data_IF_837749483626
#
_entry.id   IF_837749483626
#
_cell.length_a   1.000
_cell.length_b   1.000
_cell.length_c   1.000
_cell.angle_alpha   90.00
_cell.angle_beta   90.00
_cell.angle_gamma   90.00
#
_symmetry.space_group_name_H-M   'P 1'
#
loop_
_entity.id
_entity.type
_entity.pdbx_description
1 polymer ?
#
# COMPACT_ATOMS: atom_id res chain seq x y z
N UNK A 1 17.63 -5.33 -21.53
CA UNK A 1 17.63 -5.85 -20.79
C UNK A 1 17.70 -5.38 -20.02
N UNK A 2 16.18 -4.69 -19.17
CA UNK A 2 15.79 -4.57 -18.40
C UNK A 2 14.49 -4.00 -18.34
N UNK A 3 13.60 -4.82 -18.13
CA UNK A 3 11.90 -3.99 -18.23
C UNK A 3 11.42 -5.23 -17.06
N UNK A 4 11.61 -4.81 -15.91
CA UNK A 4 10.80 -5.34 -14.75
C UNK A 4 10.94 -4.60 -13.44
N UNK A 5 9.46 -4.23 -13.59
CA UNK A 5 9.11 -3.70 -12.33
C UNK A 5 7.68 -2.77 -11.92
N UNK A 6 6.56 -3.31 -12.91
CA UNK A 6 5.25 -2.44 -12.30
C UNK A 6 4.44 -4.13 -12.53
N UNK A 7 3.70 -4.10 -12.01
CA UNK A 7 2.29 -5.06 -11.57
C UNK A 7 3.03 -6.67 -10.80
N UNK A 8 2.45 -6.39 -8.86
CA UNK A 8 2.06 -7.11 -7.79
C UNK A 8 1.17 -6.63 -7.21
N UNK A 9 -0.17 -6.31 -7.49
CA UNK A 9 -1.75 -6.43 -6.58
C UNK A 9 -1.92 -7.87 -6.91
N UNK A 10 -2.22 -8.82 -5.91
CA UNK A 10 -3.00 -9.99 -5.96
C UNK A 10 -4.24 -10.37 -5.92
N UNK A 11 -4.78 -10.63 -7.38
CA UNK A 11 -6.43 -11.16 -7.14
C UNK A 11 -6.17 -12.10 -7.44
N UNK A 12 -6.62 -13.20 -6.58
CA UNK A 12 -6.81 -14.69 -6.65
C UNK A 12 -8.53 -14.79 -6.55
N UNK A 13 -8.74 -15.40 -8.42
CA UNK A 13 -9.72 -16.11 -7.85
C UNK A 13 -10.47 -16.71 -9.38
N UNK A 14 -10.81 -18.30 -9.17
CA UNK A 14 -11.34 -19.57 -10.18
C UNK A 14 -9.74 -20.10 -11.59
N UNK A 15 -10.85 -21.29 -11.51
CA UNK A 15 -11.39 -22.52 -10.67
C UNK A 15 -11.12 -23.54 -11.52
N UNK A 16 -10.79 -24.66 -10.85
CA UNK A 16 -11.34 -26.11 -11.22
C UNK A 16 -11.77 -26.55 -12.95
N UNK A 17 -10.96 -27.35 -13.24
CA UNK A 17 -11.54 -28.77 -13.34
C UNK A 17 -10.69 -29.56 -14.57
N UNK A 18 -10.08 -30.96 -14.09
CA UNK A 18 -10.67 -32.07 -15.09
C UNK A 18 -9.59 -33.28 -14.40
N UNK A 19 -10.07 -34.26 -13.50
CA UNK A 19 -10.19 -35.85 -13.93
C UNK A 19 -8.82 -36.55 -14.44
N UNK A 20 -8.64 -37.52 -13.78
CA UNK A 20 -8.78 -38.47 -13.97
C UNK A 20 -8.64 -39.75 -14.48
N UNK A 21 -7.27 -40.71 -14.25
CA UNK A 21 -7.96 -41.86 -14.98
C UNK A 21 -5.94 -42.70 -13.93
N UNK A 22 -6.01 -43.22 -13.33
CA UNK A 22 -6.31 -44.69 -12.93
C UNK A 22 -5.33 -46.06 -12.88
N UNK A 23 -5.11 -46.52 -11.90
CA UNK A 23 -4.40 -48.02 -11.80
C UNK A 23 -4.07 -48.29 -10.33
N UNK A 24 -4.57 -49.26 -9.87
CA UNK A 24 -4.73 -50.56 -8.90
C UNK A 24 -3.15 -51.15 -8.70
N UNK A 25 -2.63 -50.84 -7.42
CA UNK A 25 -1.84 -52.28 -7.23
C UNK A 25 -2.46 -52.39 -5.57
N UNK A 26 -2.88 -53.90 -5.35
CA UNK A 26 -2.25 -54.24 -4.09
C UNK A 26 -1.66 -54.39 -3.66
N UNK A 27 -1.12 -54.57 -2.31
CA UNK A 27 0.02 -54.84 -0.93
C UNK A 27 -0.49 -54.66 -0.06
N UNK A 28 -0.86 -56.02 0.82
CA UNK A 28 -1.48 -56.34 2.30
C UNK A 28 -0.06 -56.28 2.99
N UNK A 29 -0.83 -55.91 4.44
CA UNK A 29 0.15 -56.47 5.66
C UNK A 29 0.37 -55.63 6.74
N UNK A 30 -0.70 -55.61 7.99
CA UNK A 30 -0.44 -55.14 9.47
C UNK A 30 -0.20 -54.31 9.69
N UNK A 31 -0.76 -53.37 10.82
CA UNK A 31 -0.06 -52.97 11.96
C UNK A 31 0.45 -51.73 12.76
N UNK A 32 -0.41 -50.85 12.85
CA UNK A 32 -0.77 -49.60 13.53
C UNK A 32 -2.06 -49.06 13.70
N UNK A 33 -2.90 -49.48 14.70
CA UNK A 33 -3.77 -48.95 15.74
C UNK A 33 -3.58 -48.12 16.51
N UNK A 34 -3.83 -47.08 16.14
CA UNK A 34 -3.77 -45.98 17.07
C UNK A 34 -2.46 -44.73 17.58
N UNK A 35 -2.69 -44.30 16.44
CA UNK A 35 -1.92 -42.91 16.50
C UNK A 35 -2.98 -41.73 15.76
N UNK A 36 -3.70 -41.99 14.32
CA UNK A 36 -4.33 -41.23 13.83
C UNK A 36 -5.63 -40.35 14.57
N UNK A 37 -6.53 -41.16 15.16
CA UNK A 37 -7.65 -40.62 15.96
C UNK A 37 -7.31 -39.28 16.93
N UNK A 38 -6.27 -38.92 17.23
CA UNK A 38 -5.60 -37.87 18.06
C UNK A 38 -5.80 -36.59 17.66
N UNK A 39 -4.65 -36.46 16.40
CA UNK A 39 -4.76 -35.29 15.55
C UNK A 39 -5.96 -34.92 14.13
N UNK A 40 -6.74 -36.29 14.15
CA UNK A 40 -8.13 -35.49 14.03
C UNK A 40 -9.02 -34.71 14.88
N UNK A 41 -8.79 -34.78 15.49
CA UNK A 41 -9.79 -34.14 16.84
C UNK A 41 -9.23 -32.79 17.54
N UNK A 42 -7.57 -32.55 17.20
CA UNK A 42 -7.55 -31.09 17.51
C UNK A 42 -7.67 -30.19 16.33
N UNK A 43 -7.40 -30.65 14.94
CA UNK A 43 -7.70 -29.94 14.08
C UNK A 43 -9.12 -29.30 13.74
N UNK A 44 -10.26 -29.61 14.79
CA UNK A 44 -11.02 -29.14 14.50
C UNK A 44 -10.79 -27.68 15.43
N UNK A 45 -10.83 -27.62 16.51
CA UNK A 45 -11.13 -26.44 17.06
C UNK A 45 -9.94 -25.30 16.23
N UNK A 46 -8.76 -25.96 15.60
CA UNK A 46 -7.87 -25.20 15.04
C UNK A 46 -8.91 -24.64 13.10
N UNK A 47 -9.49 -25.45 12.88
CA UNK A 47 -10.19 -24.64 11.71
C UNK A 47 -11.52 -23.92 11.86
N UNK A 48 -11.89 -24.09 13.04
CA UNK A 48 -12.96 -22.85 13.73
C UNK A 48 -12.64 -21.79 14.13
N UNK A 49 -11.25 -21.92 14.56
CA UNK A 49 -10.92 -20.55 14.76
C UNK A 49 -10.35 -19.78 13.67
N UNK A 50 -9.63 -20.57 12.59
CA UNK A 50 -9.71 -19.91 11.33
C UNK A 50 -10.38 -19.22 10.42
N UNK A 51 -11.52 -19.80 10.46
CA UNK A 51 -12.69 -19.19 9.22
C UNK A 51 -12.86 -18.00 10.85
N UNK A 52 -13.06 -18.11 11.99
CA UNK A 52 -13.36 -16.92 13.25
C UNK A 52 -12.27 -15.41 12.80
N UNK A 53 -11.41 -15.61 13.03
CA UNK A 53 -9.59 -14.88 12.28
C UNK A 53 -10.13 -14.74 10.70
N UNK A 54 -10.74 -14.72 10.12
CA UNK A 54 -10.67 -14.66 8.38
C UNK A 54 -12.28 -13.49 8.49
N UNK A 55 -13.00 -14.28 9.41
CA UNK A 55 -14.54 -13.58 9.24
C UNK A 55 -14.02 -11.86 10.20
N UNK A 56 -13.14 -11.66 10.93
CA UNK A 56 -12.72 -10.88 12.29
C UNK A 56 -11.70 -10.12 10.96
N UNK A 57 -10.90 -10.42 10.32
CA UNK A 57 -9.87 -9.56 9.49
C UNK A 57 -10.65 -9.06 8.69
N UNK A 58 -11.82 -9.50 7.48
CA UNK A 58 -12.56 -9.26 6.50
C UNK A 58 -12.98 -8.21 7.17
N UNK A 59 -13.80 -8.03 8.46
CA UNK A 59 -14.86 -7.01 8.44
C UNK A 59 -13.82 -5.39 9.19
N UNK A 60 -12.58 -6.11 9.54
CA UNK A 60 -11.76 -5.19 10.03
C UNK A 60 -11.60 -4.28 8.44
N UNK A 61 -11.48 -4.72 7.66
CA UNK A 61 -10.97 -4.64 6.19
C UNK A 61 -11.88 -3.78 5.56
N UNK A 62 -13.28 -4.25 5.80
CA UNK A 62 -14.33 -3.22 5.30
C UNK A 62 -14.44 -1.82 6.02
N UNK A 63 -14.21 -1.86 7.65
CA UNK A 63 -13.97 -0.56 8.15
C UNK A 63 -15.14 0.08 8.65
N UNK A 64 -16.41 -0.81 9.15
CA UNK A 64 -17.23 -0.19 9.92
C UNK A 64 -17.01 0.76 10.80
N UNK A 65 -17.73 1.87 10.73
CA UNK A 65 -17.58 2.58 12.10
C UNK A 65 -18.41 2.02 13.51
N UNK A 66 -17.89 1.48 14.86
CA UNK A 66 -18.35 1.54 15.64
C UNK A 66 -19.39 3.28 16.39
N UNK A 67 -20.65 3.23 15.76
CA UNK A 67 -21.36 4.45 16.35
C UNK A 67 -21.55 4.73 17.49
N UNK A 68 -20.42 4.06 18.04
CA UNK A 68 -20.63 4.23 19.64
C UNK A 68 -20.35 5.92 20.00
N UNK A 69 -21.28 7.08 19.87
CA UNK A 69 -21.39 8.11 20.37
C UNK A 69 -21.87 7.88 22.12
N UNK A 70 -20.93 7.98 23.08
CA UNK A 70 -21.43 8.37 24.25
C UNK A 70 -20.22 8.44 25.50
N UNK A 71 -19.12 8.77 25.14
CA UNK A 71 -18.03 8.47 25.62
C UNK A 71 -16.49 9.73 25.82
N UNK A 72 -15.90 10.34 26.13
CA UNK A 72 -14.67 11.22 26.15
C UNK A 72 -13.92 10.06 25.99
N UNK A 73 -13.76 9.85 24.53
CA UNK A 73 -12.21 9.57 23.89
C UNK A 73 -11.01 9.85 25.07
N UNK A 74 -10.38 8.90 24.99
CA UNK A 74 -8.59 8.77 25.41
C UNK A 74 -7.59 8.53 25.02
N UNK A 75 -7.09 9.29 24.22
CA UNK A 75 -5.74 8.60 22.96
C UNK A 75 -4.73 8.10 23.32
N UNK A 76 -4.63 8.70 25.13
CA UNK A 76 -3.29 7.79 25.37
C UNK A 76 -3.98 6.79 25.95
N UNK A 77 -5.03 5.91 26.39
CA UNK A 77 -5.32 4.84 27.28
C UNK A 77 -6.01 4.18 25.62
N UNK A 78 -6.52 4.69 24.74
CA UNK A 78 -6.36 3.91 23.25
C UNK A 78 -5.02 3.03 22.85
N UNK A 79 -4.26 4.13 22.89
CA UNK A 79 -2.35 3.83 22.22
C UNK A 79 -2.08 2.63 23.49
N UNK A 80 -2.05 3.10 24.88
CA UNK A 80 -1.93 1.64 25.70
C UNK A 80 -2.32 0.42 25.64
N UNK A 81 -4.08 0.66 25.34
CA UNK A 81 -4.52 -0.58 25.21
C UNK A 81 -4.43 -1.38 23.86
N UNK A 82 -4.10 -0.64 22.72
CA UNK A 82 -3.44 -0.93 21.74
C UNK A 82 -2.31 -1.97 21.64
N UNK A 83 -1.40 -1.33 22.40
CA UNK A 83 -0.22 -1.58 22.78
C UNK A 83 -0.04 -3.39 23.53
N UNK A 84 -1.01 -3.17 24.20
CA UNK A 84 -0.85 -4.60 25.05
C UNK A 84 -2.09 -5.10 24.37
N UNK A 85 -2.83 -4.90 23.65
CA UNK A 85 -3.84 -5.80 22.78
C UNK A 85 -2.73 -6.83 21.80
N UNK A 86 -1.63 -5.76 21.05
CA UNK A 86 -1.11 -6.48 20.16
C UNK A 86 0.30 -7.27 20.35
N UNK A 87 0.66 -7.02 21.73
CA UNK A 87 2.05 -7.75 22.73
C UNK A 87 1.34 -9.17 22.60
N UNK A 88 -0.12 -8.95 23.56
CA UNK A 88 -1.22 -10.47 23.77
C UNK A 88 -1.17 -11.32 22.32
N UNK A 89 -1.49 -10.44 21.59
CA UNK A 89 -1.73 -11.53 19.82
C UNK A 89 -0.50 -12.08 19.37
N UNK A 90 0.76 -11.52 19.78
CA UNK A 90 2.03 -11.79 19.50
C UNK A 90 2.64 -13.05 19.97
N UNK A 91 2.59 -12.76 21.70
CA UNK A 91 2.26 -14.07 22.24
C UNK A 91 1.10 -15.06 22.00
N UNK A 92 0.16 -15.34 21.95
CA UNK A 92 -0.77 -16.03 21.46
C UNK A 92 -0.45 -16.86 20.62
N UNK A 93 0.34 -16.37 19.50
CA UNK A 93 0.66 -16.69 18.18
C UNK A 93 1.81 -17.38 18.62
N UNK A 94 2.54 -17.09 18.89
CA UNK A 94 4.00 -17.98 19.76
C UNK A 94 3.55 -19.05 20.20
N UNK A 95 2.84 -18.71 21.45
CA UNK A 95 2.47 -20.46 22.48
C UNK A 95 1.64 -21.42 21.48
N UNK A 96 0.69 -21.00 20.48
CA UNK A 96 -0.36 -21.72 19.47
C UNK A 96 0.69 -22.45 18.86
N UNK A 97 1.68 -21.06 17.75
CA UNK A 97 3.03 -22.12 17.12
C UNK A 97 3.86 -23.01 18.09
N UNK A 98 4.07 -22.70 19.16
CA UNK A 98 5.19 -23.88 20.25
C UNK A 98 4.53 -25.24 20.71
N UNK A 99 3.45 -25.11 21.13
CA UNK A 99 2.69 -26.20 21.48
C UNK A 99 2.05 -27.31 19.97
N UNK A 100 1.99 -26.38 18.82
CA UNK A 100 2.02 -27.78 17.20
C UNK A 100 3.47 -27.76 17.14
N UNK A 101 4.78 -27.26 17.46
CA UNK A 101 5.47 -27.87 16.69
C UNK A 101 6.52 -28.52 16.78
N UNK A 102 6.19 -29.46 17.98
CA UNK A 102 6.55 -30.75 18.29
C UNK A 102 5.56 -31.92 19.23
N UNK A 103 5.85 -33.23 18.63
CA UNK A 103 5.22 -34.23 19.69
C UNK A 103 5.90 -33.89 21.04
N UNK A 104 4.87 -34.97 22.46
CA UNK A 104 3.12 -34.76 22.10
C UNK A 104 2.82 -33.93 22.01
N UNK A 105 1.87 -33.72 20.82
CA UNK A 105 0.75 -32.55 21.10
C UNK A 105 -0.15 -32.37 21.75
N UNK A 106 -0.82 -31.12 21.95
CA UNK A 106 -1.64 -30.78 22.95
C UNK A 106 -2.63 -31.98 22.97
N UNK A 107 -3.18 -31.99 23.83
CA UNK A 107 -4.37 -32.53 23.91
C UNK A 107 -5.28 -31.85 23.65
N UNK A 108 -6.66 -32.25 23.55
CA UNK A 108 -8.07 -32.07 22.71
C UNK A 108 -8.46 -30.47 23.58
N UNK A 109 -8.67 -30.91 24.79
CA UNK A 109 -8.67 -29.45 25.81
C UNK A 109 -7.82 -28.71 25.62
N UNK A 110 -6.49 -28.66 25.84
CA UNK A 110 -5.18 -28.04 25.73
C UNK A 110 -5.48 -27.49 24.22
N UNK A 111 -5.83 -28.09 23.01
CA UNK A 111 -5.75 -27.76 21.67
C UNK A 111 -6.88 -26.58 21.60
N UNK A 112 -8.18 -27.03 22.42
CA UNK A 112 -9.52 -25.86 22.37
C UNK A 112 -8.83 -24.87 23.36
N UNK A 113 -8.36 -24.73 24.50
CA UNK A 113 -7.83 -23.49 24.77
C UNK A 113 -6.75 -22.43 24.39
N UNK A 114 -6.18 -23.04 23.71
CA UNK A 114 -5.18 -22.40 22.88
C UNK A 114 -5.62 -21.85 22.16
N UNK A 115 -6.86 -22.57 21.27
CA UNK A 115 -7.72 -21.65 20.04
C UNK A 115 -8.52 -20.30 20.92
N UNK A 116 -9.12 -20.42 21.77
CA UNK A 116 -9.81 -19.40 22.53
C UNK A 116 -9.01 -18.62 23.01
N UNK A 117 -7.82 -19.04 23.53
CA UNK A 117 -6.92 -17.93 23.60
C UNK A 117 -6.48 -17.11 23.01
N UNK A 118 -5.89 -17.62 21.37
CA UNK A 118 -5.45 -16.85 20.49
C UNK A 118 -6.82 -15.67 19.76
N UNK A 119 -7.91 -16.71 19.76
CA UNK A 119 -9.28 -16.10 19.37
C UNK A 119 -10.02 -14.89 20.19
N UNK A 120 -9.71 -14.76 21.46
CA UNK A 120 -9.84 -13.35 22.19
C UNK A 120 -8.70 -13.23 22.15
N UNK A 121 -7.58 -12.70 21.62
CA UNK A 121 -6.97 -11.98 21.81
C UNK A 121 -6.77 -11.40 20.28
N UNK A 122 -7.50 -11.86 19.21
CA UNK A 122 -7.31 -11.03 18.32
C UNK A 122 -8.96 -10.48 17.63
N UNK A 123 -9.70 -10.49 19.01
CA UNK A 123 -10.78 -10.09 19.26
C UNK A 123 -11.03 -8.85 20.03
N UNK A 124 -9.47 -8.84 21.25
CA UNK A 124 -9.70 -8.03 21.62
C UNK A 124 -9.35 -6.62 21.00
N UNK A 125 -7.80 -7.36 20.11
CA UNK A 125 -7.21 -6.23 19.28
C UNK A 125 -8.15 -5.77 18.24
N UNK A 126 -8.98 -6.40 17.46
CA UNK A 126 -9.74 -5.84 16.29
C UNK A 126 -10.68 -4.59 17.47
N UNK A 127 -11.08 -5.39 18.48
CA UNK A 127 -12.42 -3.92 19.37
C UNK A 127 -11.50 -3.08 19.42
N UNK A 128 -10.59 -3.13 19.94
CA UNK A 128 -9.52 -1.97 20.60
C UNK A 128 -9.42 -1.22 19.18
N UNK A 129 -9.30 -1.31 17.88
CA UNK A 129 -8.85 -0.57 16.68
C UNK A 129 -10.60 0.34 16.23
N UNK A 130 -11.47 -0.37 16.93
CA UNK A 130 -12.90 -0.16 16.74
C UNK A 130 -13.13 1.50 17.71
N UNK A 131 -12.54 1.41 18.45
CA UNK A 131 -12.54 2.86 19.40
C UNK A 131 -12.15 4.01 18.97
N UNK A 132 -10.81 3.78 17.83
CA UNK A 132 -10.35 5.22 17.64
C UNK A 132 -11.67 6.04 16.68
N UNK A 133 -11.93 7.46 16.92
CA UNK A 133 -13.35 7.67 16.00
C UNK A 133 -12.39 7.95 14.78
N UNK A 134 -13.72 8.34 13.71
CA UNK A 134 -13.36 8.94 12.33
C UNK A 134 -12.73 10.38 12.93
N UNK A 135 -13.19 11.43 14.48
CA UNK A 135 -12.57 12.70 14.41
C UNK A 135 -11.67 13.03 15.01
N UNK A 136 -10.76 11.70 14.85
CA UNK A 136 -8.74 11.80 15.38
C UNK A 136 -8.40 11.48 14.09
N UNK A 137 -9.16 11.32 12.71
CA UNK A 137 -8.29 11.34 11.62
C UNK A 137 -8.85 10.11 10.82
N UNK A 138 -9.50 10.18 9.75
CA UNK A 138 -9.39 9.03 8.97
C UNK A 138 -8.00 8.35 7.87
N UNK A 139 -7.28 9.17 7.92
CA UNK A 139 -5.64 9.26 7.75
C UNK A 139 -5.08 7.83 8.91
N UNK A 140 -4.71 8.84 9.92
CA UNK A 140 -4.66 7.87 10.84
C UNK A 140 -5.08 6.44 11.27
N UNK A 141 -6.47 6.84 11.04
CA UNK A 141 -7.67 5.32 11.42
C UNK A 141 -7.48 4.43 10.37
N UNK A 142 -7.11 4.34 9.03
CA UNK A 142 -6.69 3.79 7.96
C UNK A 142 -5.33 2.99 8.08
N UNK A 143 -4.32 3.77 8.56
CA UNK A 143 -2.95 3.22 8.99
C UNK A 143 -3.04 2.15 9.92
N UNK A 144 -3.59 2.34 11.11
CA UNK A 144 -4.03 1.68 12.71
C UNK A 144 -5.13 0.01 12.28
N UNK A 145 -5.84 1.07 10.82
CA UNK A 145 -6.64 -0.53 10.92
C UNK A 145 -6.11 -1.51 9.69
N UNK A 146 -5.25 -0.86 9.13
CA UNK A 146 -4.38 -1.96 7.72
C UNK A 146 -3.25 -2.95 8.55
N UNK A 147 -2.49 -2.01 9.59
CA UNK A 147 -1.72 -3.04 10.49
C UNK A 147 -2.32 -3.88 11.32
N UNK A 148 -3.67 -3.32 12.04
CA UNK A 148 -4.57 -4.55 12.53
C UNK A 148 -5.04 -5.66 11.66
N UNK A 149 -5.35 -5.03 10.52
CA UNK A 149 -5.61 -6.38 9.58
C UNK A 149 -4.43 -7.07 8.84
N UNK A 150 -3.07 -6.13 9.02
CA UNK A 150 -1.98 -7.34 8.66
C UNK A 150 -1.81 -8.44 9.74
N UNK A 151 -1.94 -7.95 11.26
CA UNK A 151 -1.63 -8.95 12.48
C UNK A 151 -2.41 -10.08 12.09
N UNK A 152 -3.61 -9.81 11.74
CA UNK A 152 -4.87 -10.86 11.51
C UNK A 152 -4.56 -11.67 10.01
N UNK A 153 -4.14 -11.04 9.04
CA UNK A 153 -3.38 -11.91 7.84
C UNK A 153 -2.30 -12.74 8.50
N UNK A 154 -1.35 -12.35 9.18
CA UNK A 154 -0.25 -13.03 10.09
C UNK A 154 -0.62 -14.44 10.81
N UNK A 155 -1.80 -14.16 11.50
CA UNK A 155 -2.47 -15.05 12.45
C UNK A 155 -3.08 -16.02 11.67
N UNK A 156 -3.81 -15.47 10.49
CA UNK A 156 -4.74 -16.73 9.42
C UNK A 156 -3.65 -17.28 8.96
N UNK A 157 -2.26 -17.28 8.60
CA UNK A 157 -1.54 -17.60 7.93
C UNK A 157 -0.65 -18.66 8.56
N UNK A 158 -0.43 -18.17 10.19
CA UNK A 158 0.09 -19.14 10.57
C UNK A 158 -1.00 -20.47 11.34
N UNK A 159 -2.31 -20.38 10.92
CA UNK A 159 -3.28 -21.24 11.63
C UNK A 159 -3.33 -22.04 10.59
N UNK A 160 -3.60 -21.33 9.48
CA UNK A 160 -3.40 -22.55 8.05
C UNK A 160 -2.28 -23.09 8.01
N UNK A 161 -1.13 -22.62 8.26
CA UNK A 161 -0.10 -23.73 7.81
C UNK A 161 0.59 -24.84 9.14
N UNK A 162 -0.23 -24.65 10.54
CA UNK A 162 -0.59 -25.49 11.61
C UNK A 162 -1.29 -26.36 10.90
N UNK A 163 -2.69 -26.13 10.45
CA UNK A 163 -3.51 -27.21 10.23
C UNK A 163 -3.36 -28.10 8.72
N UNK A 164 -2.17 -27.33 8.14
CA UNK A 164 -1.58 -28.02 6.96
C UNK A 164 -0.40 -28.58 6.96
N UNK A 165 -0.04 -28.74 7.73
CA UNK A 165 1.74 -29.21 8.42
C UNK A 165 1.30 -30.75 8.94
N UNK A 166 2.19 -31.73 8.70
CA UNK A 166 2.41 -32.92 9.33
C UNK A 166 3.02 -32.31 10.32
N UNK A 167 2.31 -32.40 11.51
CA UNK A 167 2.30 -31.78 13.18
C UNK A 167 3.84 -32.68 13.85
N UNK A 168 4.72 -33.10 12.92
CA UNK A 168 5.77 -34.04 13.53
C UNK A 168 6.97 -33.19 14.17
N UNK A 169 7.21 -31.95 13.53
CA UNK A 169 8.43 -31.14 13.64
C UNK A 169 8.05 -29.62 13.28
N UNK A 170 9.07 -28.77 13.84
CA UNK A 170 8.86 -27.53 13.82
C UNK A 170 9.04 -27.08 12.30
N UNK A 171 8.03 -26.53 11.32
CA UNK A 171 8.76 -26.76 10.02
C UNK A 171 8.94 -25.07 9.68
N UNK A 172 9.54 -25.07 8.47
CA UNK A 172 10.37 -24.05 8.18
C UNK A 172 9.30 -22.45 7.95
N UNK A 173 8.20 -22.96 7.49
CA UNK A 173 6.64 -22.66 6.94
C UNK A 173 6.11 -22.08 8.45
N UNK A 174 6.05 -23.07 9.55
CA UNK A 174 5.74 -22.00 10.76
C UNK A 174 6.38 -21.38 11.39
N UNK A 175 7.87 -21.71 11.55
CA UNK A 175 8.46 -20.46 11.86
C UNK A 175 8.29 -19.02 11.21
N UNK A 176 8.26 -19.33 9.59
CA UNK A 176 8.30 -18.16 9.19
C UNK A 176 6.87 -17.46 8.94
N UNK A 177 5.55 -18.29 9.12
CA UNK A 177 4.28 -17.22 9.48
C UNK A 177 4.39 -17.21 10.80
N UNK A 178 5.01 -17.26 11.91
CA UNK A 178 4.90 -16.88 13.17
C UNK A 178 6.00 -15.71 13.24
N UNK A 179 7.39 -15.75 12.07
CA UNK A 179 8.21 -14.60 12.25
C UNK A 179 7.22 -13.19 11.37
N UNK A 180 5.97 -13.84 10.46
CA UNK A 180 5.22 -12.93 9.86
C UNK A 180 4.53 -12.11 10.76
N UNK A 181 3.99 -13.04 12.04
CA UNK A 181 2.88 -12.14 12.87
C UNK A 181 3.44 -11.35 13.88
N UNK A 182 5.20 -11.40 13.97
CA UNK A 182 5.71 -10.73 14.83
C UNK A 182 5.82 -9.25 14.08
N UNK A 183 6.51 -9.80 12.64
CA UNK A 183 6.67 -8.35 11.92
C UNK A 183 5.91 -7.64 11.42
N UNK A 184 4.73 -8.25 11.61
CA UNK A 184 3.35 -7.04 11.68
C UNK A 184 2.84 -6.29 13.21
N UNK A 185 3.22 -7.22 13.92
CA UNK A 185 3.00 -6.53 15.60
C UNK A 185 4.62 -5.37 15.45
N UNK A 186 5.21 -6.07 15.43
CA UNK A 186 6.32 -4.30 15.63
C UNK A 186 5.95 -3.09 14.77
N UNK A 187 5.40 -3.00 13.97
CA UNK A 187 4.79 -2.21 12.92
C UNK A 187 4.02 -1.04 13.54
N UNK A 188 3.57 -1.31 15.20
CA UNK A 188 2.93 -0.45 15.71
C UNK A 188 3.67 0.69 16.02
N UNK A 189 4.86 0.05 16.67
CA UNK A 189 6.00 0.80 17.64
C UNK A 189 5.73 2.24 16.46
N UNK A 190 5.96 1.91 14.96
CA UNK A 190 6.16 2.96 14.15
C UNK A 190 5.11 3.63 13.90
N UNK A 191 3.84 3.16 14.20
CA UNK A 191 2.65 3.62 13.77
C UNK A 191 2.73 5.45 14.28
N UNK A 192 1.76 6.17 13.36
CA UNK A 192 2.08 7.50 14.02
C UNK A 192 0.96 7.63 14.97
N UNK A 193 1.04 8.44 15.81
CA UNK A 193 0.15 9.03 17.00
C UNK A 193 -1.06 10.15 16.65
N UNK A 194 -0.88 10.73 16.16
CA UNK A 194 -1.96 11.98 15.63
C UNK A 194 -2.21 11.67 14.13
N UNK A 195 -3.09 12.96 13.53
CA UNK A 195 -3.80 12.48 12.00
C UNK A 195 -2.51 12.95 11.32
N UNK A 196 -1.49 14.47 12.27
CA UNK A 196 -0.46 15.27 11.13
C UNK A 196 0.45 14.58 10.84
N UNK A 197 1.05 13.38 11.70
CA UNK A 197 2.10 12.95 11.52
C UNK A 197 1.71 11.61 10.55
N UNK A 198 0.45 10.98 10.19
CA UNK A 198 -0.16 10.40 9.52
C UNK A 198 -0.08 10.49 7.97
N UNK A 199 -0.86 12.14 7.85
CA UNK A 199 -1.15 12.70 6.65
C UNK A 199 0.48 13.01 6.41
N UNK A 200 1.72 13.45 6.94
CA UNK A 200 3.11 13.81 6.72
C UNK A 200 3.58 12.31 6.71
N UNK A 201 3.44 11.58 6.65
CA UNK A 201 3.67 9.84 6.16
C UNK A 201 3.18 9.80 5.17
N UNK A 202 2.09 10.11 4.32
CA UNK A 202 1.50 9.79 3.36
C UNK A 202 1.76 11.08 2.11
N UNK A 203 2.00 11.90 2.41
CA UNK A 203 2.72 12.78 1.41
C UNK A 203 4.03 12.94 1.28
N UNK A 204 4.79 12.29 2.23
CA UNK A 204 6.32 11.82 1.78
C UNK A 204 6.47 10.57 1.14
N UNK A 205 5.81 10.13 1.32
CA UNK A 205 5.38 8.73 0.17
C UNK A 205 5.13 9.20 -1.15
N UNK A 206 4.14 9.97 -1.05
CA UNK A 206 3.83 10.56 -2.46
C UNK A 206 5.13 11.62 -3.25
N UNK A 207 5.79 12.07 -2.44
CA UNK A 207 7.06 13.16 -3.10
C UNK A 207 7.59 11.93 -3.44
N UNK A 208 8.20 10.88 -2.69
CA UNK A 208 9.11 9.73 -3.33
C UNK A 208 8.98 9.25 -4.75
N UNK A 209 7.48 8.53 -4.71
CA UNK A 209 7.02 8.11 -6.07
C UNK A 209 7.48 9.28 -7.54
N UNK A 210 6.61 10.75 -6.77
CA UNK A 210 6.90 11.62 -7.84
C UNK A 210 8.88 12.04 -7.96
N UNK A 211 9.44 11.87 -7.35
CA UNK A 211 10.66 11.96 -7.59
C UNK A 211 11.13 11.18 -8.25
N UNK A 212 11.10 9.26 -8.25
CA UNK A 212 11.31 8.25 -8.97
C UNK A 212 10.93 8.24 -10.15
N UNK A 213 9.35 8.84 -10.60
CA UNK A 213 8.93 9.21 -11.94
C UNK A 213 9.84 10.45 -12.39
N UNK A 214 10.32 11.35 -12.13
CA UNK A 214 11.38 12.87 -12.40
C UNK A 214 12.33 12.19 -12.35
N UNK A 215 13.19 11.01 -12.14
CA UNK A 215 14.73 10.62 -11.96
C UNK A 215 14.12 9.35 -13.29
N UNK A 216 13.40 8.64 -13.46
CA UNK A 216 13.40 7.80 -14.60
C UNK A 216 13.03 8.53 -15.72
N UNK A 217 12.10 9.77 -15.92
CA UNK A 217 12.02 10.48 -16.92
C UNK A 217 13.72 11.00 -17.76
N UNK A 218 14.67 11.62 -16.56
CA UNK A 218 15.66 12.03 -17.09
C UNK A 218 16.19 11.17 -17.65
N UNK A 219 16.92 9.93 -16.64
CA UNK A 219 17.62 9.08 -17.26
C UNK A 219 17.30 8.20 -18.35
N UNK A 220 15.57 8.08 -18.80
CA UNK A 220 15.26 7.61 -19.79
C UNK A 220 15.90 8.82 -21.13
N UNK A 221 15.61 9.76 -21.02
CA UNK A 221 16.24 10.51 -21.83
C UNK A 221 17.75 10.47 -22.37
N UNK A 222 18.40 10.10 -21.07
CA UNK A 222 19.76 10.03 -21.04
C UNK A 222 20.36 9.15 -21.74
N UNK A 223 19.68 8.31 -21.86
CA UNK A 223 20.42 6.80 -22.19
C UNK A 223 19.23 6.96 -23.46
N UNK A 224 18.89 7.48 -24.24
CA UNK A 224 18.36 7.52 -25.63
C UNK A 224 19.46 8.57 -27.05
N UNK A 225 20.23 8.48 -26.28
CA UNK A 225 21.57 9.06 -27.80
C UNK A 225 21.48 7.81 -27.96
N UNK A 226 21.13 8.08 -29.62
CA UNK A 226 21.79 6.77 -30.35
C UNK A 226 23.40 6.65 -30.56
N UNK A 227 23.46 5.52 -30.06
CA UNK A 227 25.31 5.17 -30.14
C UNK A 227 25.27 4.98 -31.43
N UNK A 228 25.15 5.16 -32.72
CA UNK A 228 25.29 4.97 -33.95
C UNK A 228 24.75 6.28 -34.32
N UNK A 229 24.50 7.22 -33.86
CA UNK A 229 24.21 9.03 -34.79
C UNK A 229 25.24 8.93 -35.18
N UNK A 230 26.52 8.51 -34.64
CA UNK A 230 27.82 9.37 -35.52
C UNK A 230 28.65 8.65 -36.22
N UNK A 231 27.90 7.64 -36.52
CA UNK A 231 28.27 6.43 -37.94
C UNK A 231 28.14 6.43 -39.21
N UNK A 232 26.92 7.04 -39.31
CA UNK A 232 25.80 6.55 -40.34
C UNK A 232 25.54 7.74 -41.07
N UNK A 233 25.86 7.96 -41.89
CA UNK A 233 25.23 9.20 -43.49
C UNK A 233 23.70 9.06 -43.14
N UNK A 234 23.14 10.67 -43.27
CA UNK A 234 21.60 10.50 -43.59
C UNK A 234 20.99 9.80 -44.22
N UNK A 235 20.86 9.25 -45.35
CA UNK A 235 20.37 8.13 -45.91
C UNK A 235 20.04 6.59 -46.32
N UNK A 236 20.78 6.17 -44.87
CA UNK A 236 20.73 4.59 -43.95
C UNK A 236 19.70 4.73 -43.15
N UNK A 237 19.21 6.39 -42.66
CA UNK A 237 18.34 6.11 -41.51
C UNK A 237 17.02 5.85 -41.93
N UNK A 238 16.65 6.31 -42.52
CA UNK A 238 15.27 5.82 -43.46
C UNK A 238 14.93 4.13 -43.69
N UNK A 239 16.38 3.45 -43.63
CA UNK A 239 15.85 2.19 -43.74
C UNK A 239 15.55 1.71 -42.84
N UNK A 240 15.68 1.98 -41.05
CA UNK A 240 15.66 1.36 -40.24
C UNK A 240 14.40 1.40 -39.52
N UNK A 241 13.40 -0.06 -40.02
CA UNK A 241 11.55 0.13 -39.73
C UNK A 241 11.68 -0.29 -38.03
N UNK A 242 11.99 0.78 -37.51
CA UNK A 242 11.87 0.88 -35.85
C UNK A 242 11.77 2.18 -35.77
N UNK A 243 11.30 3.23 -36.33
CA UNK A 243 11.06 5.03 -36.01
C UNK A 243 10.14 5.27 -34.14
N UNK A 244 8.93 4.13 -34.32
CA UNK A 244 8.27 4.22 -33.56
C UNK A 244 9.06 3.97 -32.04
N UNK A 245 10.39 3.89 -32.06
CA UNK A 245 11.17 3.13 -30.81
C UNK A 245 12.17 4.34 -30.20
N UNK A 246 11.97 5.29 -31.25
CA UNK A 246 12.99 6.81 -30.86
C UNK A 246 11.61 7.70 -30.48
N UNK A 247 12.46 8.56 -29.61
CA UNK A 247 12.24 10.36 -29.80
C UNK A 247 12.73 11.06 -30.95
N UNK A 248 11.52 11.74 -31.33
CA UNK A 248 12.22 12.77 -32.57
C UNK A 248 12.51 13.81 -31.47
N UNK A 249 13.03 14.93 -32.43
CA UNK A 249 13.37 15.98 -31.86
C UNK A 249 12.03 16.73 -31.01
N UNK A 250 11.36 16.65 -32.31
CA UNK A 250 9.69 17.25 -31.69
C UNK A 250 9.51 16.82 -30.35
N UNK A 251 9.48 16.00 -30.65
CA UNK A 251 8.84 14.53 -28.81
C UNK A 251 10.23 15.01 -27.75
N UNK A 252 11.18 15.07 -27.79
CA UNK A 252 12.23 15.95 -26.64
C UNK A 252 12.26 17.08 -26.43
N UNK A 253 11.66 18.11 -27.73
CA UNK A 253 11.14 19.31 -27.22
C UNK A 253 10.08 19.52 -26.24
N UNK A 254 9.26 18.30 -26.75
CA UNK A 254 7.71 18.34 -25.77
C UNK A 254 7.84 17.83 -24.10
N UNK A 255 9.11 17.40 -24.18
CA UNK A 255 9.30 16.46 -22.76
C UNK A 255 9.58 17.18 -21.77
N UNK A 256 10.66 18.24 -22.28
CA UNK A 256 11.03 19.54 -21.08
C UNK A 256 10.19 20.04 -20.35
N UNK A 257 8.93 20.90 -21.15
CA UNK A 257 7.75 21.28 -19.99
C UNK A 257 6.57 20.33 -19.76
N UNK A 258 7.01 19.07 -19.74
CA UNK A 258 5.99 18.26 -19.36
C UNK A 258 7.28 17.40 -17.85
N UNK A 259 8.18 17.48 -18.17
CA UNK A 259 9.18 17.06 -17.07
C UNK A 259 8.57 18.65 -15.71
N UNK A 260 8.67 19.95 -16.85
CA UNK A 260 8.39 20.87 -16.02
C UNK A 260 7.21 20.55 -14.86
N UNK A 261 6.13 20.20 -15.16
CA UNK A 261 4.83 20.12 -14.64
C UNK A 261 5.15 19.09 -13.71
N UNK A 262 5.88 18.04 -13.83
CA UNK A 262 5.99 16.51 -12.74
C UNK A 262 6.78 17.26 -11.60
N UNK A 263 8.23 18.15 -12.13
CA UNK A 263 8.91 18.56 -11.15
C UNK A 263 7.84 19.89 -10.25
N UNK A 264 6.75 20.72 -10.64
CA UNK A 264 5.80 21.38 -10.13
C UNK A 264 4.94 20.23 -9.48
N UNK A 265 4.48 19.45 -9.54
CA UNK A 265 3.91 18.51 -8.47
C UNK A 265 5.22 18.02 -7.65
N UNK A 266 6.23 17.64 -7.86
CA UNK A 266 7.03 17.26 -6.82
C UNK A 266 7.07 18.64 -5.96
N UNK A 267 7.11 19.69 -6.08
CA UNK A 267 7.69 20.87 -5.63
C UNK A 267 6.52 21.40 -4.59
N UNK A 268 4.79 21.01 -5.08
CA UNK A 268 3.90 21.52 -4.43
C UNK A 268 3.75 20.00 -3.36
N UNK A 269 4.02 19.07 -3.58
CA UNK A 269 3.55 18.18 -2.62
C UNK A 269 4.92 18.50 -1.97
N UNK A 270 6.25 18.96 -1.60
CA UNK A 270 7.44 19.00 -0.46
C UNK A 270 6.89 20.09 -0.22
N UNK A 271 6.15 21.37 -0.57
CA UNK A 271 5.62 22.90 -0.20
C UNK A 271 5.26 21.96 0.54
N UNK A 272 3.48 21.90 0.53
CA UNK A 272 2.59 20.91 1.42
C UNK A 272 2.68 20.02 2.34
N UNK A 273 3.84 19.49 2.18
CA UNK A 273 4.69 18.61 3.61
C UNK A 273 5.02 19.55 4.56
N UNK A 274 5.52 20.70 4.08
CA UNK A 274 6.50 21.44 4.86
C UNK A 274 5.50 22.28 5.40
N UNK A 275 4.20 23.09 4.92
CA UNK A 275 3.34 23.41 5.55
C UNK A 275 2.36 22.67 6.55
N UNK A 276 2.30 21.57 6.52
CA UNK A 276 1.76 20.28 7.09
C UNK A 276 2.34 20.10 8.49
N UNK A 277 3.90 20.09 8.41
CA UNK A 277 4.43 19.87 9.03
C UNK A 277 4.87 21.18 10.10
N UNK A 278 5.07 22.53 9.46
CA UNK A 278 5.08 24.02 10.25
C UNK A 278 3.67 23.99 11.13
N UNK A 279 2.42 24.15 10.48
CA UNK A 279 0.99 24.38 10.67
C UNK A 279 0.43 23.41 11.08
N UNK A 280 -0.07 22.05 10.53
CA UNK A 280 -0.80 21.71 10.90
C UNK A 280 -1.43 21.40 12.71
N UNK A 281 -2.60 21.75 12.48
CA UNK A 281 -3.32 21.02 14.00
C UNK A 281 -4.14 20.22 13.98
N UNK A 282 -4.35 19.69 14.91
CA UNK A 282 -5.39 18.22 15.34
C UNK A 282 -5.90 18.57 16.56
N UNK A 283 -6.25 19.83 17.09
CA UNK A 283 -6.68 20.04 18.08
C UNK A 283 -8.59 20.01 17.91
N UNK A 284 -8.91 20.38 16.48
CA UNK A 284 -10.47 20.47 16.71
C UNK A 284 -10.42 19.71 15.64
N UNK A 285 -11.83 18.68 15.29
CA UNK A 285 -12.09 17.94 14.44
C UNK A 285 -12.43 18.49 12.80
N UNK A 286 -12.26 20.10 12.86
CA UNK A 286 -12.36 20.37 11.71
C UNK A 286 -11.07 21.02 10.94
N UNK A 287 -10.30 21.21 11.75
CA UNK A 287 -8.60 21.25 11.56
C UNK A 287 -8.36 19.40 11.33
N UNK A 288 -8.75 18.54 11.83
CA UNK A 288 -8.36 17.37 11.56
C UNK A 288 -9.05 17.08 10.19
N UNK A 289 -10.23 17.33 9.89
CA UNK A 289 -10.91 17.06 8.54
C UNK A 289 -10.13 17.54 7.03
N UNK A 290 -9.40 19.08 7.45
CA UNK A 290 -9.10 19.78 6.39
C UNK A 290 -7.72 18.92 5.87
N UNK A 291 -6.77 18.24 7.40
CA UNK A 291 -6.30 17.53 7.33
C UNK A 291 -5.99 16.12 6.07
N UNK A 292 -7.15 15.29 6.18
CA UNK A 292 -7.61 14.79 5.50
C UNK A 292 -7.59 14.53 4.01
N UNK A 293 -8.77 15.89 3.68
CA UNK A 293 -9.05 16.72 2.35
C UNK A 293 -7.69 16.61 1.85
N UNK A 294 -6.65 17.15 2.75
CA UNK A 294 -5.21 17.59 1.62
C UNK A 294 -4.59 15.94 1.57
N UNK A 295 -4.59 15.11 2.00
CA UNK A 295 -3.97 14.16 1.96
C UNK A 295 -5.03 13.51 1.01
N UNK A 296 -6.30 13.57 1.15
CA UNK A 296 -7.17 13.18 -0.34
C UNK A 296 -7.43 13.86 -1.64
N UNK A 297 -7.11 14.74 -2.04
CA UNK A 297 -6.38 15.45 -2.92
C UNK A 297 -4.90 15.08 -3.30
N UNK A 298 -4.09 14.92 -2.56
CA UNK A 298 -2.59 14.55 -2.93
C UNK A 298 -2.49 13.54 -3.71
N UNK A 299 -3.27 12.58 -3.01
CA UNK A 299 -3.01 11.29 -3.44
C UNK A 299 -3.33 10.67 -5.19
N UNK A 300 -4.17 11.66 -5.74
CA UNK A 300 -4.38 11.96 -7.30
C UNK A 300 -2.96 12.56 -8.16
N UNK A 301 -2.22 12.88 -7.21
CA UNK A 301 -0.91 13.15 -8.04
C UNK A 301 -0.28 12.37 -8.54
N UNK A 302 0.04 11.41 -8.18
CA UNK A 302 1.00 10.28 -7.89
C UNK A 302 0.42 9.74 -9.71
N UNK A 303 -0.93 9.03 -9.21
CA UNK A 303 -1.50 8.73 -10.91
C UNK A 303 -1.58 9.60 -11.71
N UNK A 304 -1.56 10.57 -11.72
CA UNK A 304 -2.01 11.78 -12.59
C UNK A 304 -0.64 11.74 -13.32
N UNK A 305 0.97 11.55 -12.54
CA UNK A 305 1.86 11.76 -12.93
C UNK A 305 2.42 10.64 -13.83
N UNK A 306 2.21 9.34 -13.32
CA UNK A 306 2.31 8.01 -13.70
C UNK A 306 1.49 8.18 -15.14
N UNK A 307 0.45 8.68 -15.28
CA UNK A 307 -0.30 8.63 -16.64
C UNK A 307 0.31 9.57 -17.75
N UNK A 308 1.33 10.73 -17.73
CA UNK A 308 1.95 11.66 -18.21
C UNK A 308 3.12 11.04 -18.61
N UNK A 309 3.71 10.57 -18.03
CA UNK A 309 5.09 9.75 -17.72
C UNK A 309 4.95 8.67 -18.80
N UNK A 310 3.77 7.59 -18.72
CA UNK A 310 3.94 6.62 -19.69
C UNK A 310 3.53 7.17 -21.30
N UNK A 311 2.69 8.19 -21.09
CA UNK A 311 1.94 8.81 -22.45
C UNK A 311 3.27 9.67 -23.58
N UNK A 312 4.78 9.85 -22.46
CA UNK A 312 5.87 10.21 -22.96
C UNK A 312 6.89 9.66 -23.58
N UNK A 313 6.27 7.76 -23.19
CA UNK A 313 7.47 6.65 -24.00
C UNK A 313 6.83 6.63 -25.73
N UNK A 314 8.03 6.35 -26.67
CA UNK A 314 7.58 6.06 -28.11
C UNK A 314 6.83 4.90 -28.08
N UNK A 315 5.56 4.93 -29.75
CA UNK A 315 4.88 6.02 -29.86
C UNK A 315 4.29 6.93 -29.07
N UNK A 316 4.77 8.89 -29.04
CA UNK A 316 4.32 9.52 -28.47
C UNK A 316 2.88 9.77 -29.10
N UNK A 317 1.66 9.47 -28.34
CA UNK A 317 0.40 10.36 -29.17
C UNK A 317 0.51 11.75 -28.34
N UNK A 318 0.32 12.67 -28.84
CA UNK A 318 -0.01 14.19 -28.75
C UNK A 318 -0.87 14.57 -28.01
N UNK A 319 -1.87 14.27 -28.75
CA UNK A 319 -3.30 14.15 -27.82
C UNK A 319 -3.21 13.82 -26.38
N UNK A 320 -2.54 12.08 -26.56
CA UNK A 320 -2.71 11.81 -24.99
C UNK A 320 -1.63 12.49 -24.26
N UNK A 321 -0.34 12.74 -24.64
CA UNK A 321 0.37 13.63 -23.51
C UNK A 321 -0.98 15.00 -23.27
N UNK A 322 -1.33 15.92 -24.51
CA UNK A 322 -2.08 16.90 -24.21
C UNK A 322 -3.23 16.77 -22.95
N UNK A 323 -3.87 15.79 -23.24
CA UNK A 323 -4.64 15.32 -21.95
C UNK A 323 -4.51 14.75 -20.68
N UNK A 324 -3.02 14.38 -20.43
CA UNK A 324 -2.35 13.47 -19.29
C UNK A 324 -2.10 14.78 -18.60
N UNK A 325 -1.39 15.76 -19.41
CA UNK A 325 -0.72 17.00 -18.72
C UNK A 325 -2.00 18.05 -18.36
N UNK A 326 -3.33 18.19 -19.14
CA UNK A 326 -4.10 19.05 -18.57
C UNK A 326 -4.98 18.33 -17.22
N UNK A 327 -4.92 17.22 -17.02
CA UNK A 327 -5.38 16.12 -16.19
C UNK A 327 -4.31 16.32 -14.92
N UNK A 328 -2.85 16.09 -14.93
CA UNK A 328 -1.89 16.64 -13.87
C UNK A 328 -1.79 18.07 -13.36
N UNK A 329 -2.00 19.07 -14.33
CA UNK A 329 -1.91 20.47 -14.40
C UNK A 329 -3.34 20.66 -13.27
N UNK A 330 -4.30 20.05 -13.75
CA UNK A 330 -5.76 20.73 -13.04
C UNK A 330 -5.76 20.07 -11.56
N UNK A 331 -4.98 18.71 -11.25
CA UNK A 331 -4.66 17.73 -10.01
C UNK A 331 -3.99 19.21 -9.12
N UNK A 332 -2.91 19.57 -9.61
CA UNK A 332 -1.97 20.54 -8.66
C UNK A 332 -2.26 21.17 -8.37
N UNK A 333 -3.33 22.29 -9.55
CA UNK A 333 -4.45 23.30 -8.24
C UNK A 333 -5.17 23.14 -7.68
N UNK A 334 -6.07 21.98 -7.93
CA UNK A 334 -6.99 21.80 -6.85
C UNK A 334 -6.03 21.54 -5.87
N UNK A 335 -5.30 21.46 -5.67
CA UNK A 335 -4.35 20.70 -4.31
C UNK A 335 -4.32 22.18 -3.78
N UNK A 336 -3.64 23.13 -4.61
CA UNK A 336 -2.84 24.09 -4.25
C UNK A 336 -4.04 25.09 -3.87
N UNK A 337 -4.88 25.09 -4.18
CA UNK A 337 -6.38 25.59 -4.06
C UNK A 337 -7.22 25.52 -2.58
N UNK A 338 -6.93 23.70 -2.60
CA UNK A 338 -7.17 22.96 -1.12
C UNK A 338 -6.49 23.63 -0.11
N UNK A 339 -4.97 23.88 -0.56
CA UNK A 339 -3.94 24.20 0.84
C UNK A 339 -4.45 26.20 0.90
N UNK A 340 -4.59 26.47 -0.33
CA UNK A 340 -4.82 27.82 -0.09
C UNK A 340 -5.98 28.02 1.21
N UNK A 341 -6.99 27.22 0.98
CA UNK A 341 -8.65 27.50 1.83
C UNK A 341 -8.18 26.50 3.50
N UNK A 342 -6.72 25.82 3.33
CA UNK A 342 -6.79 25.12 4.83
C UNK A 342 -6.12 25.90 5.80
N UNK A 343 -6.20 25.48 7.07
CA UNK A 343 -5.70 26.30 8.13
C UNK A 343 -3.94 26.30 8.38
N UNK A 344 -3.38 24.79 7.32
CA UNK A 344 -1.87 24.64 7.57
C UNK A 344 -1.12 25.87 6.44
N UNK A 345 -2.01 26.56 5.82
CA UNK A 345 -1.87 27.84 4.66
C UNK A 345 -1.43 29.08 5.29
N UNK A 346 -0.12 29.66 5.88
CA UNK A 346 0.11 31.25 6.53
C UNK A 346 -0.43 32.11 5.34
N UNK A 347 0.03 33.28 5.76
CA UNK A 347 0.12 34.64 4.58
C UNK A 347 1.58 34.38 3.99
N UNK A 348 2.61 33.84 4.65
CA UNK A 348 3.71 33.76 4.27
C UNK A 348 3.99 32.31 2.91
N UNK A 349 3.02 31.46 3.25
CA UNK A 349 2.93 30.40 1.96
C UNK A 349 2.03 30.92 0.66
N UNK A 350 1.79 32.32 1.20
CA UNK A 350 0.64 32.53 -0.13
C UNK A 350 1.36 32.55 -1.64
N UNK A 351 2.86 33.03 -1.24
CA UNK A 351 3.74 34.17 -2.36
C UNK A 351 4.42 32.10 -2.95
N UNK A 352 3.96 31.31 -2.19
CA UNK A 352 4.70 29.69 -3.06
C UNK A 352 3.48 28.65 -3.66
N UNK A 353 2.50 29.31 -3.13
CA UNK A 353 1.56 29.00 -3.59
C UNK A 353 1.14 29.27 -4.68
N UNK A 354 1.19 30.52 -5.04
CA UNK A 354 0.89 31.25 -6.12
C UNK A 354 1.87 30.87 -7.45
N UNK A 355 3.31 31.21 -6.72
CA UNK A 355 4.63 30.63 -7.73
C UNK A 355 4.47 29.77 -8.38
N UNK A 356 3.77 28.32 -7.54
CA UNK A 356 3.07 26.96 -8.27
C UNK A 356 2.12 26.94 -9.11
N UNK A 357 1.38 27.86 -8.98
CA UNK A 357 0.13 28.06 -9.78
C UNK A 357 0.91 28.50 -11.65
N UNK A 358 1.59 29.70 -11.03
CA UNK A 358 2.39 30.05 -12.18
C UNK A 358 2.88 28.81 -13.23
N UNK A 359 3.65 28.36 -12.44
CA UNK A 359 4.76 27.33 -12.74
C UNK A 359 3.66 26.44 -13.72
N UNK A 360 2.43 25.82 -12.83
CA UNK A 360 1.61 24.91 -13.63
C UNK A 360 1.57 25.43 -15.34
N UNK A 361 0.70 26.85 -15.17
CA UNK A 361 0.56 27.49 -16.08
C UNK A 361 1.17 27.74 -17.55
N UNK A 362 2.61 28.27 -17.28
CA UNK A 362 3.71 27.90 -17.76
C UNK A 362 4.23 27.04 -18.52
N UNK A 363 4.09 25.64 -18.02
CA UNK A 363 4.55 24.24 -18.63
C UNK A 363 3.08 23.93 -19.56
N UNK A 364 1.59 24.21 -19.01
CA UNK A 364 0.99 24.01 -19.77
C UNK A 364 0.59 25.04 -20.34
N UNK A 365 1.07 25.69 -20.75
CA UNK A 365 0.85 26.89 -21.79
C UNK A 365 1.81 26.62 -23.05
N UNK A 366 2.97 26.15 -22.12
CA UNK A 366 4.04 25.65 -23.62
C UNK A 366 3.96 23.95 -24.27
N UNK A 367 3.19 22.97 -23.29
CA UNK A 367 2.71 22.00 -24.02
C UNK A 367 2.31 22.10 -25.09
N UNK A 368 1.06 22.99 -24.83
CA UNK A 368 -0.22 23.24 -26.06
C UNK A 368 0.13 23.70 -27.12
N UNK A 369 1.32 25.01 -27.03
CA UNK A 369 1.96 25.34 -28.09
C UNK A 369 3.08 24.92 -29.10
N UNK A 370 3.77 23.57 -28.74
CA UNK A 370 4.64 22.83 -28.98
C UNK A 370 3.51 21.59 -29.96
N UNK A 371 2.77 20.81 -29.44
CA UNK A 371 1.94 20.37 -29.70
C UNK A 371 1.34 20.96 -30.75
N UNK A 372 0.54 22.18 -31.14
CA UNK A 372 -0.06 22.80 -32.23
C UNK A 372 0.70 23.71 -33.29
N UNK A 373 2.49 23.11 -33.20
CA UNK A 373 2.96 23.32 -33.87
C UNK A 373 3.46 22.35 -34.83
N UNK A 374 2.89 20.71 -33.88
CA UNK A 374 3.46 20.07 -34.68
C UNK A 374 2.26 19.39 -35.42
N UNK A 375 1.21 19.66 -35.33
CA UNK A 375 -0.30 19.69 -36.20
C UNK A 375 -0.21 20.48 -37.29
#
# INVERSE_FOLDING_TARGET
>A
MMLWCFYLLPTTAKRNRLTYIGSTILGSVHGAMSADNSCSDVSVPLRNILNSVQCVRDRVKDGESNESDAGVFNLTNFWDTLNQAVKAASQEATKLSLAFSKPPLPTQEDGVRLAESIQKSVLVLSTVYYWLPKSHGVSLRRLVRDATAEVLDGVVQLVDVIVSSPLQSLSQEQLQSTGGVWSACDKFEHLPRDNQAAVLGLLTSYVGVVKDAVEEMEQAQAESQDPFSDVLDDEDLESRGNQDTYWSEEDRQLMAPCQGLVKASAACLRKLSSAVKANGDVSTPENVAQLDDLADIAKEISPSVDDLALSLYPPMEYSGVEENACRLASVIKKVLDIVRASHVCLEADLNWVQFLYGAVDHNLHKIRALIQSSS
#
